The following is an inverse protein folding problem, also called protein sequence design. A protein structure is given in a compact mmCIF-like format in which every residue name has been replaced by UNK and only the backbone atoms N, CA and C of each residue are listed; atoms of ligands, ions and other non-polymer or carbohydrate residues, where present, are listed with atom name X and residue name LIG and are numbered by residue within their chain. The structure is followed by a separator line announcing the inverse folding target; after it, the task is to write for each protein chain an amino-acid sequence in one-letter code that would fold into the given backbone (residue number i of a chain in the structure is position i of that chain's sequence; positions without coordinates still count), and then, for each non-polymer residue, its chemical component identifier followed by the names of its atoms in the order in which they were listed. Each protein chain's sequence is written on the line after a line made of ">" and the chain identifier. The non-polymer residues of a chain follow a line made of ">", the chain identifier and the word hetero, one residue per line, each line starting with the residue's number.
data_IF_185140235957
#
_entry.id   IF_185140235957
#
_cell.length_a   1.000
_cell.length_b   1.000
_cell.length_c   1.000
_cell.angle_alpha   90.00
_cell.angle_beta   90.00
_cell.angle_gamma   90.00
#
_symmetry.space_group_name_H-M   'P 1'
#
loop_
_entity.id
_entity.type
_entity.pdbx_description
1 polymer ?
#
# COMPACT_ATOMS: atom_id res chain seq x y z
N UNK A 1 8.87 22.35 5.37
CA UNK A 1 8.53 20.81 6.11
C UNK A 1 9.99 20.09 5.66
N UNK A 2 10.68 19.62 6.55
CA UNK A 2 11.82 19.15 7.12
C UNK A 2 11.86 17.14 6.38
N UNK A 3 12.48 16.63 5.94
CA UNK A 3 11.87 15.66 5.36
C UNK A 3 12.20 14.65 6.74
N UNK A 4 11.18 13.33 6.75
CA UNK A 4 10.98 12.49 8.00
C UNK A 4 12.59 11.47 7.94
N UNK A 5 12.93 11.04 6.86
CA UNK A 5 13.74 10.45 6.81
C UNK A 5 15.47 10.73 6.98
N UNK A 6 15.84 12.04 6.20
CA UNK A 6 17.34 12.21 5.99
C UNK A 6 17.30 14.06 6.35
N UNK A 7 16.06 14.50 7.12
CA UNK A 7 16.32 15.58 7.80
C UNK A 7 16.54 16.68 6.72
N UNK A 8 17.08 16.65 5.77
CA UNK A 8 16.96 17.93 4.31
C UNK A 8 15.49 18.49 3.96
N UNK A 9 15.38 19.35 3.59
CA UNK A 9 14.19 20.23 2.94
C UNK A 9 13.60 19.44 1.84
N UNK A 10 12.02 19.73 1.91
CA UNK A 10 11.41 18.91 0.88
C UNK A 10 10.79 20.16 0.31
N UNK A 11 10.38 19.48 -1.30
CA UNK A 11 9.75 20.70 -2.07
C UNK A 11 8.31 19.88 -2.08
N UNK A 12 7.29 20.98 -2.77
CA UNK A 12 6.31 20.82 -2.61
C UNK A 12 6.06 20.38 -4.46
N UNK A 13 5.19 19.28 -4.56
CA UNK A 13 4.96 18.51 -6.17
C UNK A 13 3.78 19.22 -6.12
N UNK A 14 2.43 19.00 -5.42
CA UNK A 14 1.25 19.40 -5.99
C UNK A 14 0.90 18.50 -4.75
N UNK A 15 -0.94 18.88 -5.55
CA UNK A 15 -1.89 18.50 -4.63
C UNK A 15 -3.16 17.39 -5.52
N UNK A 16 -3.18 16.15 -4.87
CA UNK A 16 -3.86 15.03 -5.79
C UNK A 16 -5.36 14.87 -4.90
N UNK A 17 -6.42 15.12 -5.28
CA UNK A 17 -7.47 14.61 -4.52
C UNK A 17 -7.84 13.23 -4.26
N UNK A 18 -7.60 12.83 -3.35
CA UNK A 18 -7.69 11.10 -2.98
C UNK A 18 -9.20 11.05 -2.50
N UNK A 19 -9.42 9.86 -3.35
CA UNK A 19 -10.88 9.83 -3.06
C UNK A 19 -11.15 8.44 -2.96
N UNK A 20 -12.53 8.13 -2.29
CA UNK A 20 -12.72 6.55 -1.55
C UNK A 20 -14.22 6.76 -1.52
N UNK A 21 -15.03 5.93 -1.06
CA UNK A 21 -16.03 5.43 -0.79
C UNK A 21 -16.75 6.52 0.06
N UNK A 22 -18.09 7.16 -0.15
CA UNK A 22 -18.71 8.08 0.79
C UNK A 22 -18.49 7.60 2.18
N UNK A 23 -17.96 8.53 3.20
CA UNK A 23 -17.74 8.25 4.85
C UNK A 23 -16.40 8.02 5.02
N UNK A 24 -15.63 7.73 3.83
CA UNK A 24 -14.27 6.68 3.93
C UNK A 24 -13.31 8.50 4.80
N UNK A 25 -12.64 7.88 5.47
CA UNK A 25 -11.39 9.02 6.59
C UNK A 25 -10.49 9.18 5.07
N UNK A 26 -10.42 8.68 3.92
CA UNK A 26 -9.32 9.58 3.11
C UNK A 26 -9.66 9.98 2.19
N UNK A 27 -11.40 10.44 2.26
CA UNK A 27 -11.57 11.59 1.36
C UNK A 27 -11.30 12.91 1.32
N UNK A 28 -10.16 12.98 1.09
CA UNK A 28 -9.40 14.55 1.28
C UNK A 28 -7.96 14.97 0.17
N UNK A 29 -7.57 16.17 -0.20
CA UNK A 29 -6.53 16.29 -0.73
C UNK A 29 -5.09 15.75 0.32
N UNK A 30 -4.33 15.46 -0.24
CA UNK A 30 -3.39 14.87 -0.01
C UNK A 30 -2.19 15.76 -1.11
N UNK A 31 -1.37 16.41 -0.09
CA UNK A 31 -0.24 17.31 -0.27
C UNK A 31 1.19 16.69 -0.75
N UNK A 32 1.88 16.79 -1.69
CA UNK A 32 2.58 15.55 -2.47
C UNK A 32 3.58 16.40 -2.15
N UNK A 33 5.10 16.17 -1.20
CA UNK A 33 5.95 16.15 -1.15
C UNK A 33 7.62 15.36 -1.74
N UNK A 34 8.51 15.90 -2.23
CA UNK A 34 9.42 15.27 -2.28
C UNK A 34 10.96 15.84 -2.10
N UNK A 35 11.82 14.73 -1.46
CA UNK A 35 13.17 15.50 -0.83
C UNK A 35 14.06 15.06 -2.02
N UNK A 36 14.89 15.95 -2.75
CA UNK A 36 15.97 15.79 -3.55
C UNK A 36 17.31 15.28 -3.15
N UNK A 37 17.36 15.29 -2.07
CA UNK A 37 18.47 14.54 -1.27
C UNK A 37 18.56 13.18 -0.75
N UNK A 38 17.33 12.35 -0.66
CA UNK A 38 17.13 11.21 -0.53
C UNK A 38 16.48 10.26 -1.26
N UNK A 39 14.83 11.25 -2.24
CA UNK A 39 13.88 10.42 -3.08
C UNK A 39 13.35 10.37 -2.36
N UNK A 40 12.71 10.33 -1.10
CA UNK A 40 11.20 9.83 -0.30
C UNK A 40 10.43 11.28 -0.89
N UNK A 41 9.51 10.43 -0.87
CA UNK A 41 8.28 11.13 -1.24
C UNK A 41 7.05 10.98 0.20
N UNK A 42 6.57 12.24 0.12
CA UNK A 42 5.72 12.17 1.18
C UNK A 42 4.01 12.73 1.31
N UNK A 43 3.07 11.98 1.96
CA UNK A 43 1.44 13.12 1.05
C UNK A 43 1.01 13.46 2.55
N UNK A 44 0.60 14.64 2.72
CA UNK A 44 0.35 15.06 4.00
C UNK A 44 -1.23 15.30 3.74
N UNK A 45 -2.37 14.82 4.11
CA UNK A 45 -3.54 14.46 3.98
C UNK A 45 -4.13 15.16 5.33
N UNK A 46 -3.32 15.65 6.48
CA UNK A 46 -3.91 16.27 7.33
C UNK A 46 -4.80 15.32 8.30
N UNK A 47 -4.64 13.64 8.08
CA UNK A 47 -4.69 13.00 8.74
C UNK A 47 -4.09 12.34 10.35
N UNK A 48 -4.55 11.87 11.30
CA UNK A 48 -3.03 12.06 12.07
C UNK A 48 -2.80 9.87 12.35
N UNK A 49 -1.80 9.57 12.87
CA UNK A 49 -1.84 8.19 12.87
C UNK A 49 -2.57 7.78 13.76
N UNK A 50 -2.97 8.20 15.19
CA UNK A 50 -4.21 7.65 15.82
C UNK A 50 -5.35 7.36 15.01
N UNK A 51 -5.89 8.27 14.49
CA UNK A 51 -6.82 8.04 12.79
C UNK A 51 -6.73 7.05 12.17
N UNK A 52 -5.66 6.98 12.01
CA UNK A 52 -5.03 6.07 10.91
C UNK A 52 -5.36 4.46 11.52
N UNK A 53 -4.63 4.76 12.83
CA UNK A 53 -4.75 3.42 13.92
C UNK A 53 -6.31 3.13 13.80
N UNK A 54 -7.34 4.21 13.83
CA UNK A 54 -8.78 3.76 14.29
C UNK A 54 -9.05 3.59 13.65
N UNK A 55 -9.05 3.47 12.14
CA UNK A 55 -9.89 3.67 10.78
C UNK A 55 -9.34 1.88 10.47
N UNK A 56 -7.83 1.57 11.18
CA UNK A 56 -7.51 -0.03 10.62
C UNK A 56 -8.63 -0.83 12.28
N UNK A 57 -8.37 -0.94 13.54
CA UNK A 57 -9.16 -0.98 14.01
C UNK A 57 -10.75 -1.25 14.15
N UNK A 58 -11.39 -0.55 13.33
CA UNK A 58 -12.82 -0.16 13.60
C UNK A 58 -13.32 -0.27 11.98
N UNK A 59 -12.59 0.13 10.37
CA UNK A 59 -13.56 0.17 9.55
C UNK A 59 -13.05 -0.26 8.53
N UNK A 60 -11.26 -0.52 8.96
CA UNK A 60 -10.74 -1.68 8.05
C UNK A 60 -11.38 -2.84 7.28
N UNK A 61 -11.87 -2.98 6.16
CA UNK A 61 -12.19 -4.36 4.71
C UNK A 61 -10.78 -4.96 4.57
N UNK A 62 -9.72 -4.91 5.32
CA UNK A 62 -8.74 -6.22 5.43
C UNK A 62 -8.96 -7.17 5.74
N UNK A 63 -10.23 -7.43 6.58
CA UNK A 63 -10.52 -8.11 7.18
C UNK A 63 -11.44 -9.41 5.99
N UNK A 64 -12.14 -8.44 5.19
CA UNK A 64 -12.96 -8.77 3.70
C UNK A 64 -11.93 -8.81 2.43
N UNK A 65 -10.61 -8.37 2.32
CA UNK A 65 -10.71 -8.10 0.91
C UNK A 65 -9.04 -8.98 0.56
N UNK A 66 -8.97 -9.40 -0.54
CA UNK A 66 -7.82 -10.08 -0.83
C UNK A 66 -6.92 -8.56 -1.44
N UNK A 67 -5.54 -8.91 -0.87
CA UNK A 67 -4.37 -7.84 -1.48
C UNK A 67 -3.12 -8.46 -0.92
N UNK A 68 -1.74 -7.46 -1.57
CA UNK A 68 -0.70 -7.64 -0.54
C UNK A 68 -0.46 -7.01 0.66
N UNK A 69 0.13 -7.90 1.72
CA UNK A 69 0.18 -7.19 3.27
C UNK A 69 -0.91 -7.56 4.13
N UNK A 70 -1.91 -8.61 3.43
CA UNK A 70 -3.31 -8.44 4.35
C UNK A 70 -3.04 -9.53 5.12
N UNK A 71 -1.77 -10.40 5.46
CA UNK A 71 -1.33 -11.94 6.33
C UNK A 71 -2.75 -13.14 5.44
N UNK A 72 -2.67 -13.15 4.36
CA UNK A 72 -3.38 -14.02 3.79
C UNK A 72 -2.78 -15.73 3.64
N UNK A 73 -3.06 -16.67 2.77
CA UNK A 73 -2.56 -17.84 2.59
C UNK A 73 -2.66 -18.04 1.45
N UNK A 74 -2.33 -17.29 0.41
CA UNK A 74 -2.68 -17.38 -1.02
C UNK A 74 -1.30 -18.03 -1.67
N UNK A 75 -1.67 -18.75 -2.95
CA UNK A 75 -0.17 -19.29 -3.51
C UNK A 75 1.07 -18.04 -3.57
N UNK A 76 0.54 -16.60 -3.97
CA UNK A 76 1.23 -15.72 -4.32
C UNK A 76 2.08 -15.27 -2.47
N UNK A 77 0.98 -14.79 -2.12
CA UNK A 77 1.89 -15.04 -0.13
C UNK A 77 2.38 -15.87 0.49
N UNK A 78 2.19 -16.65 0.20
CA UNK A 78 2.89 -18.44 0.45
C UNK A 78 4.61 -17.75 -0.12
N UNK A 79 4.30 -17.60 -1.40
CA UNK A 79 5.80 -17.29 -2.10
C UNK A 79 6.36 -16.29 -1.44
N UNK A 80 5.98 -15.12 -1.07
CA UNK A 80 6.32 -14.03 -0.54
C UNK A 80 6.65 -14.43 1.35
N UNK A 81 6.38 -14.82 1.67
CA UNK A 81 6.56 -15.28 3.05
C UNK A 81 8.11 -16.54 2.97
N UNK A 82 7.96 -17.34 1.81
CA UNK A 82 9.62 -17.91 1.39
C UNK A 82 10.30 -17.18 1.30
N UNK A 83 10.39 -15.91 0.43
CA UNK A 83 11.15 -15.07 0.40
C UNK A 83 11.71 -14.57 1.72
N UNK A 84 10.82 -13.86 2.72
CA UNK A 84 11.41 -13.70 4.17
C UNK A 84 12.02 -14.29 4.40
N UNK A 85 11.70 -15.54 4.31
CA UNK A 85 12.57 -16.71 5.35
C UNK A 85 13.93 -16.88 4.97
N UNK A 86 13.91 -17.09 3.46
CA UNK A 86 14.91 -16.99 2.07
C UNK A 86 15.93 -16.13 2.64
N UNK A 87 15.48 -15.24 3.09
CA UNK A 87 16.68 -13.82 2.98
C UNK A 87 16.94 -13.32 4.58
N UNK A 88 15.99 -13.99 5.79
CA UNK A 88 16.43 -14.09 6.85
C UNK A 88 17.80 -15.77 7.04
N UNK A 89 17.65 -16.30 6.56
CA UNK A 89 18.32 -17.60 6.33
C UNK A 89 19.62 -17.33 6.14
N UNK A 90 19.65 -16.52 4.87
CA UNK A 90 21.13 -15.84 4.54
C UNK A 90 21.91 -14.97 5.15
N UNK A 91 21.11 -14.25 6.05
CA UNK A 91 21.53 -13.84 6.89
C UNK A 91 21.85 -14.42 7.84
N UNK A 92 21.71 -16.02 8.70
CA UNK A 92 22.22 -16.37 9.82
C UNK A 92 20.84 -16.52 10.86
N UNK A 93 19.73 -15.84 10.40
CA UNK A 93 18.52 -15.85 11.25
C UNK A 93 17.74 -17.05 11.11
N UNK A 94 17.55 -17.86 11.78
CA UNK A 94 17.85 -18.89 11.84
C UNK A 94 16.44 -19.67 13.45
N UNK A 95 16.80 -19.02 14.56
CA UNK A 95 16.47 -19.14 15.61
C UNK A 95 16.09 -17.68 16.43
N UNK A 96 15.15 -17.87 17.36
CA UNK A 96 15.34 -16.79 18.49
C UNK A 96 13.78 -16.33 18.54
N UNK A 97 13.55 -14.93 19.17
CA UNK A 97 12.35 -14.61 19.32
C UNK A 97 11.82 -13.44 18.12
N UNK A 98 11.52 -13.87 17.32
CA UNK A 98 10.38 -12.98 16.13
C UNK A 98 9.34 -12.28 16.76
N UNK A 99 9.12 -11.05 16.33
CA UNK A 99 7.40 -10.34 16.89
C UNK A 99 7.74 -9.66 15.63
N UNK A 100 6.34 -9.95 14.67
CA UNK A 100 6.07 -9.27 13.70
C UNK A 100 4.70 -7.94 13.81
N UNK A 101 5.35 -7.12 13.61
CA UNK A 101 4.30 -6.25 13.77
C UNK A 101 3.43 -5.92 12.75
N UNK A 102 2.01 -5.07 12.99
CA UNK A 102 1.34 -5.26 12.24
C UNK A 102 0.93 -6.45 11.35
N UNK A 103 0.80 -7.66 11.84
CA UNK A 103 0.89 -8.82 11.82
C UNK A 103 -0.84 -9.04 10.72
N UNK A 104 -1.74 -8.49 10.70
CA UNK A 104 -2.95 -8.64 10.33
C UNK A 104 -3.40 -10.38 10.83
N UNK A 105 -4.09 -10.69 10.03
CA UNK A 105 -4.15 -12.28 9.99
C UNK A 105 -3.16 -13.28 9.95
N UNK A 106 -1.83 -12.75 10.49
CA UNK A 106 -0.77 -13.82 10.45
C UNK A 106 -0.18 -14.68 9.62
N UNK A 107 -0.39 -14.36 8.56
CA UNK A 107 -0.12 -15.29 7.26
C UNK A 107 1.74 -15.81 7.37
N UNK A 108 2.31 -14.91 7.47
CA UNK A 108 3.80 -14.89 7.45
C UNK A 108 4.09 -15.88 8.97
N UNK A 109 3.54 -15.60 10.13
CA UNK A 109 3.88 -16.39 11.50
C UNK A 109 3.05 -17.41 11.30
N UNK A 110 2.42 -17.92 10.92
CA UNK A 110 1.72 -19.72 10.43
C UNK A 110 2.67 -20.21 9.20
N UNK A 111 3.16 -19.52 8.32
CA UNK A 111 4.41 -20.20 7.59
C UNK A 111 5.46 -20.04 8.80
N UNK A 112 5.83 -19.77 9.35
CA UNK A 112 6.99 -19.86 10.14
C UNK A 112 7.09 -20.52 10.84
N UNK A 113 5.66 -20.83 11.77
CA UNK A 113 5.26 -21.92 12.58
C UNK A 113 5.75 -23.47 11.93
N UNK A 114 5.24 -23.39 10.17
CA UNK A 114 5.39 -24.80 10.07
C UNK A 114 6.75 -24.56 9.39
N UNK A 115 7.42 -24.04 8.48
CA UNK A 115 8.92 -23.83 7.88
C UNK A 115 9.93 -23.73 8.99
N UNK A 116 9.86 -23.44 10.23
CA UNK A 116 11.02 -22.48 10.91
C UNK A 116 10.85 -22.78 12.30
N UNK A 117 10.14 -23.95 13.11
CA UNK A 117 10.10 -24.08 14.15
C UNK A 117 11.03 -23.18 14.99
N UNK A 118 12.16 -23.13 14.79
CA UNK A 118 13.27 -22.42 15.64
C UNK A 118 12.77 -21.12 16.26
N UNK A 119 11.89 -20.18 15.33
CA UNK A 119 11.74 -18.91 15.22
C UNK A 119 10.62 -19.43 16.19
N UNK A 120 10.37 -18.69 18.00
CA UNK A 120 9.78 -18.34 18.72
C UNK A 120 8.74 -16.99 17.89
N UNK A 121 7.71 -17.27 17.62
CA UNK A 121 6.76 -15.97 16.77
C UNK A 121 5.79 -15.78 17.73
N UNK A 122 5.68 -14.34 17.34
CA UNK A 122 3.94 -13.30 17.92
C UNK A 122 4.05 -12.37 17.17
N UNK A 123 2.81 -12.41 16.93
CA UNK A 123 1.95 -11.40 16.25
C UNK A 123 1.58 -10.25 17.09
N UNK A 124 2.05 -8.82 16.99
CA UNK A 124 0.89 -7.87 17.31
C UNK A 124 0.10 -7.06 16.02
N UNK A 125 -0.75 -6.34 16.50
CA UNK A 125 -1.76 -5.70 15.41
C UNK A 125 -2.81 -4.80 16.07
N UNK A 126 -3.15 -3.23 15.76
CA UNK A 126 -4.23 -2.77 16.31
C UNK A 126 -5.36 -3.44 16.10
N UNK A 127 -6.06 -4.10 15.13
CA UNK A 127 -7.09 -4.82 14.54
C UNK A 127 -7.43 -6.11 15.44
N UNK A 128 -8.33 -6.18 16.53
CA UNK A 128 -8.30 -6.87 17.31
C UNK A 128 -9.14 -8.80 16.14
N UNK A 129 -9.69 -8.22 15.34
CA UNK A 129 -9.96 -8.97 14.17
C UNK A 129 -9.51 -9.62 13.88
N UNK A 130 -8.83 -9.23 13.46
CA UNK A 130 -7.29 -9.98 12.18
C UNK A 130 -6.61 -10.57 13.17
N UNK A 131 -6.38 -10.54 14.55
CA UNK A 131 -5.64 -11.55 15.28
C UNK A 131 -6.01 -13.02 15.61
N UNK A 132 -7.00 -12.78 15.37
CA UNK A 132 -8.25 -14.29 15.91
C UNK A 132 -7.97 -15.37 15.07
N UNK A 133 -7.48 -15.74 13.92
CA UNK A 133 -6.41 -16.21 13.38
C UNK A 133 -5.56 -17.25 13.37
N UNK A 134 -4.39 -16.15 14.20
CA UNK A 134 -3.08 -16.84 15.23
C UNK A 134 -3.69 -17.44 16.26
N UNK A 135 -4.41 -16.54 17.17
CA UNK A 135 -5.02 -17.84 18.26
C UNK A 135 -5.68 -18.92 18.07
N UNK A 136 -6.15 -18.84 17.15
CA UNK A 136 -6.82 -20.25 16.45
C UNK A 136 -5.70 -20.87 15.82
N UNK A 137 -5.00 -20.37 15.52
CA UNK A 137 -3.97 -21.33 15.08
C UNK A 137 -2.72 -21.85 16.40
N UNK A 138 -2.86 -21.11 17.34
CA UNK A 138 -1.88 -21.69 19.16
C UNK A 138 -0.79 -20.53 18.82
N UNK A 139 -0.62 -19.48 18.23
CA UNK A 139 0.34 -19.13 18.11
C UNK A 139 0.06 -17.02 18.71
N UNK A 140 1.31 -17.24 19.82
CA UNK A 140 1.12 -15.64 20.54
C UNK A 140 0.62 -14.71 19.65
N UNK A 141 -0.15 -13.81 20.00
CA UNK A 141 -1.15 -12.58 19.19
C UNK A 141 -1.19 -11.85 20.30
N UNK A 142 -0.97 -10.20 20.30
CA UNK A 142 -1.07 -9.81 21.05
C UNK A 142 -1.69 -8.19 20.38
N UNK A 143 -2.58 -7.50 21.10
CA UNK A 143 -2.98 -6.32 20.88
C UNK A 143 -1.84 -4.89 20.88
N UNK A 144 -2.26 -4.46 20.16
CA UNK A 144 -0.85 -3.11 19.93
C UNK A 144 -0.87 -2.24 19.15
N UNK A 145 0.01 -0.79 19.77
CA UNK A 145 -0.19 -0.04 18.46
C UNK A 145 1.86 -0.06 18.41
N UNK A 146 2.12 0.12 17.29
CA UNK A 146 3.46 0.55 16.63
C UNK A 146 4.38 1.43 17.73
N UNK A 147 3.85 2.37 18.13
CA UNK A 147 4.75 3.60 19.13
C UNK A 147 4.43 2.88 20.13
N UNK A 148 3.73 1.63 20.90
CA UNK A 148 3.91 1.54 21.98
C UNK A 148 3.80 0.10 21.96
N UNK A 149 4.68 -0.76 21.96
CA UNK A 149 4.51 -2.40 21.23
C UNK A 149 4.28 -2.92 22.90
N UNK A 150 3.36 -4.25 23.29
CA UNK A 150 3.64 -5.03 24.47
C UNK A 150 4.62 -5.76 24.50
N UNK A 151 5.97 -5.35 24.77
CA UNK A 151 7.19 -5.98 24.87
C UNK A 151 8.19 -5.42 26.43
N UNK A 152 8.64 -5.98 26.88
CA UNK A 152 9.76 -5.36 27.84
C UNK A 152 10.85 -4.65 26.76
N UNK A 153 12.11 -3.57 26.95
CA UNK A 153 13.15 -3.47 26.73
C UNK A 153 13.98 -4.53 26.76
N UNK A 154 14.41 -4.77 25.42
CA UNK A 154 15.53 -6.07 24.65
C UNK A 154 14.93 -7.39 25.21
N UNK A 155 13.54 -7.46 24.65
CA UNK A 155 12.66 -8.86 24.83
C UNK A 155 13.21 -9.36 23.57
N UNK A 156 13.00 -8.94 22.36
CA UNK A 156 13.13 -9.35 21.25
C UNK A 156 14.47 -9.88 20.22
N UNK A 157 14.37 -10.43 19.87
CA UNK A 157 16.04 -10.66 19.03
C UNK A 157 15.45 -10.22 17.61
N UNK A 158 14.16 -10.24 16.87
CA UNK A 158 14.09 -10.22 15.75
C UNK A 158 12.44 -9.48 15.89
N UNK A 159 12.62 -7.64 15.10
CA UNK A 159 11.42 -7.70 14.57
C UNK A 159 11.12 -7.47 12.96
N UNK A 160 9.90 -7.43 12.67
CA UNK A 160 9.23 -7.26 11.37
C UNK A 160 8.43 -6.16 10.93
N UNK A 161 8.51 -5.53 9.98
CA UNK A 161 7.42 -4.45 9.66
C UNK A 161 7.14 -4.37 8.49
N UNK A 162 6.70 -5.59 7.76
CA UNK A 162 6.34 -5.80 6.47
C UNK A 162 4.93 -4.96 6.32
N UNK A 163 4.87 -4.00 5.50
CA UNK A 163 4.12 -3.30 4.67
C UNK A 163 3.26 -2.08 6.21
N UNK A 164 4.28 -1.59 7.02
CA UNK A 164 3.90 -0.81 7.89
C UNK A 164 4.38 0.74 8.35
N UNK A 165 5.78 1.28 7.33
CA UNK A 165 6.32 2.15 7.77
C UNK A 165 5.52 3.01 6.59
N UNK A 166 5.30 2.45 5.43
CA UNK A 166 4.32 3.46 4.06
C UNK A 166 3.20 4.19 4.54
N UNK A 167 2.72 3.68 6.08
CA UNK A 167 1.59 4.37 6.59
C UNK A 167 1.72 5.00 8.01
N UNK A 168 2.74 5.31 8.24
CA UNK A 168 3.14 5.81 9.45
C UNK A 168 3.66 7.84 9.29
N UNK A 169 2.63 8.25 9.95
CA UNK A 169 3.33 10.22 9.77
C UNK A 169 4.94 9.85 10.92
N UNK A 170 4.65 9.36 11.76
CA UNK A 170 5.41 9.29 12.63
C UNK A 170 6.59 8.10 13.25
N UNK A 171 7.00 7.76 11.95
CA UNK A 171 8.48 6.55 11.37
C UNK A 171 9.48 7.17 12.60
N UNK A 172 10.17 8.18 13.06
CA UNK A 172 11.12 8.15 14.06
C UNK A 172 10.88 7.48 15.48
N UNK A 173 9.33 7.49 15.55
CA UNK A 173 8.65 6.96 16.96
C UNK A 173 8.44 5.66 16.98
N UNK A 174 8.76 5.13 16.10
CA UNK A 174 8.24 3.47 15.45
C UNK A 174 9.57 3.09 15.46
N UNK A 175 10.31 3.84 14.56
CA UNK A 175 11.69 3.28 14.72
C UNK A 175 12.30 3.42 16.27
N UNK A 176 11.97 4.02 17.26
CA UNK A 176 12.54 4.74 18.45
C UNK A 176 12.15 3.33 19.03
N UNK A 177 10.95 2.66 18.68
CA UNK A 177 9.89 2.02 20.06
C UNK A 177 10.50 0.29 19.51
N UNK A 178 11.08 0.09 18.32
CA UNK A 178 11.50 -1.03 17.70
C UNK A 178 12.89 -0.88 18.18
N UNK A 179 13.65 -0.03 18.59
CA UNK A 179 15.32 -0.02 19.06
C UNK A 179 14.87 -0.45 20.39
N UNK A 180 13.96 -0.17 21.32
CA UNK A 180 13.31 -0.08 22.75
C UNK A 180 13.27 -1.31 22.93
N UNK A 181 12.71 -2.43 22.39
CA UNK A 181 11.79 -3.50 22.09
C UNK A 181 12.97 -4.53 21.85
N UNK A 182 13.58 -4.30 20.58
CA UNK A 182 14.85 -5.08 19.96
C UNK A 182 16.39 -5.25 21.08
N UNK A 183 16.59 -6.32 21.70
CA UNK A 183 18.08 -6.79 21.90
C UNK A 183 19.10 -6.18 21.15
N UNK A 184 20.31 -5.72 22.11
CA UNK A 184 21.55 -5.52 21.46
C UNK A 184 21.82 -5.88 20.71
N UNK A 185 22.09 -5.58 19.28
CA UNK A 185 22.22 -6.21 18.09
C UNK A 185 21.05 -7.04 17.13
N UNK A 186 20.03 -6.81 17.64
CA UNK A 186 18.64 -7.31 17.49
C UNK A 186 18.78 -7.24 16.00
N UNK A 187 17.96 -7.85 15.11
CA UNK A 187 17.40 -7.36 14.00
C UNK A 187 16.32 -6.54 13.71
N UNK A 188 16.03 -6.25 12.76
CA UNK A 188 14.87 -5.22 12.60
C UNK A 188 14.44 -5.53 10.84
N UNK A 189 13.58 -6.34 10.41
CA UNK A 189 13.75 -6.74 8.87
C UNK A 189 12.28 -5.66 8.73
N UNK A 190 12.50 -4.83 7.66
CA UNK A 190 11.13 -4.10 6.92
C UNK A 190 10.78 -4.25 5.53
N UNK A 191 9.76 -4.28 5.12
CA UNK A 191 9.55 -4.33 3.37
C UNK A 191 8.67 -3.14 3.45
N UNK A 192 8.76 -2.64 2.64
CA UNK A 192 7.77 -1.34 1.86
C UNK A 192 8.17 -1.39 0.47
N UNK A 193 7.38 -1.15 -0.23
CA UNK A 193 7.26 -0.48 -1.41
C UNK A 193 8.70 0.17 -2.00
N UNK A 194 9.17 0.14 -3.01
CA UNK A 194 10.49 0.49 -3.45
C UNK A 194 9.68 1.53 -4.48
N UNK A 195 9.55 2.75 -4.08
CA UNK A 195 9.39 4.17 -4.81
C UNK A 195 10.39 4.62 -6.07
N UNK A 196 11.61 3.71 -5.80
CA UNK A 196 12.51 4.36 -6.71
C UNK A 196 12.28 2.81 -7.97
N UNK A 197 11.58 2.30 -7.98
CA UNK A 197 11.14 1.29 -9.10
C UNK A 197 9.20 1.19 -9.47
N UNK A 198 8.82 2.70 -9.04
CA UNK A 198 7.47 2.55 -9.17
C UNK A 198 6.92 2.86 -10.75
N UNK A 199 8.07 3.15 -11.09
CA UNK A 199 7.70 3.38 -13.05
C UNK A 199 8.83 2.35 -13.56
N UNK A 200 8.86 1.43 -13.02
CA UNK A 200 10.01 0.56 -13.56
C UNK A 200 9.66 -0.44 -14.77
N UNK A 201 9.73 -1.02 -16.10
CA UNK A 201 8.43 -1.66 -16.64
C UNK A 201 8.09 -2.74 -16.09
N UNK A 202 8.84 -3.55 -14.99
CA UNK A 202 7.95 -4.77 -15.08
C UNK A 202 7.53 -5.25 -13.24
N UNK A 203 7.31 -3.08 -12.90
CA UNK A 203 6.24 -2.86 -11.86
C UNK A 203 5.81 -1.60 -12.15
N UNK A 204 5.67 -1.21 -13.18
CA UNK A 204 4.78 -0.32 -14.10
C UNK A 204 3.20 -0.67 -14.20
N UNK A 205 2.21 -0.24 -13.59
CA UNK A 205 0.83 -0.77 -13.77
C UNK A 205 0.10 0.33 -14.56
N UNK A 206 0.14 1.46 -14.57
CA UNK A 206 -0.59 2.18 -15.29
C UNK A 206 -0.52 3.91 -14.23
N UNK A 207 -0.53 5.17 -14.91
CA UNK A 207 -0.41 6.37 -13.98
C UNK A 207 -1.72 6.17 -13.16
N UNK A 208 -0.42 7.20 -11.44
CA UNK A 208 -0.88 6.85 -10.54
C UNK A 208 -1.53 5.79 -9.45
N UNK A 209 -1.04 4.61 -10.00
CA UNK A 209 -1.38 3.19 -9.28
C UNK A 209 -0.49 3.47 -8.04
N UNK A 210 0.98 3.26 -7.67
CA UNK A 210 1.69 3.43 -6.74
C UNK A 210 1.33 4.68 -5.94
N UNK A 211 0.93 5.73 -6.36
CA UNK A 211 0.93 6.83 -5.66
C UNK A 211 -0.75 7.12 -5.11
N UNK A 212 -1.81 6.76 -5.67
CA UNK A 212 -3.09 6.73 -5.04
C UNK A 212 -3.38 6.15 -4.18
N UNK A 213 -2.30 5.46 -3.80
CA UNK A 213 -2.63 4.31 -2.57
C UNK A 213 -2.63 5.46 -1.44
N UNK A 214 -4.18 5.84 -0.73
CA UNK A 214 -4.68 6.42 0.17
C UNK A 214 -3.96 6.15 1.63
N UNK A 215 -3.34 4.96 1.53
CA UNK A 215 -2.88 4.71 2.98
C UNK A 215 -1.66 4.83 2.95
N UNK A 216 -0.47 5.63 1.67
CA UNK A 216 0.70 5.20 1.94
C UNK A 216 0.81 6.71 1.74
N UNK A 217 1.55 7.24 3.03
CA UNK A 217 1.68 8.81 3.53
C UNK A 217 3.39 8.59 3.02
N UNK A 218 4.02 7.55 2.56
CA UNK A 218 5.04 7.52 2.42
C UNK A 218 5.90 7.00 1.68
N UNK A 219 6.61 7.57 0.80
CA UNK A 219 7.05 6.52 -0.80
C UNK A 219 8.53 6.66 -0.18
N UNK A 220 9.28 5.53 0.29
CA UNK A 220 10.52 5.12 0.34
C UNK A 220 11.16 4.71 -0.72
N UNK A 221 12.44 5.34 -1.25
CA UNK A 221 13.84 4.91 -1.68
C UNK A 221 14.58 3.81 -1.12
N UNK A 222 15.68 3.26 -1.65
CA UNK A 222 16.60 2.56 -0.82
C UNK A 222 17.31 4.05 0.20
N UNK A 223 17.91 4.96 -0.08
CA UNK A 223 18.13 6.17 0.25
C UNK A 223 17.54 6.63 1.46
N UNK A 224 16.29 6.75 1.19
CA UNK A 224 15.50 7.31 2.21
C UNK A 224 14.98 6.56 3.49
N UNK A 225 14.86 4.83 3.06
CA UNK A 225 14.96 3.94 3.91
C UNK A 225 15.95 3.88 5.02
N UNK A 226 17.23 3.82 4.49
CA UNK A 226 18.69 4.00 4.87
C UNK A 226 18.85 4.96 5.51
N UNK A 227 18.72 6.23 5.42
CA UNK A 227 18.79 7.62 6.01
C UNK A 227 17.88 7.43 7.31
N UNK A 228 16.68 7.53 7.37
CA UNK A 228 15.77 6.94 8.24
C UNK A 228 16.06 5.84 9.33
N UNK A 229 16.73 4.93 9.01
CA UNK A 229 17.55 3.87 9.80
C UNK A 229 18.59 4.34 10.64
N UNK A 230 19.26 5.12 9.76
CA UNK A 230 20.82 5.55 10.42
C UNK A 230 20.27 6.35 11.27
N UNK A 231 19.61 7.35 11.70
CA UNK A 231 19.34 8.25 11.95
C UNK A 231 18.33 8.10 13.80
N UNK A 232 17.51 6.73 13.50
CA UNK A 232 17.27 6.15 14.66
C UNK A 232 17.96 4.40 15.18
N UNK A 233 19.53 5.03 14.94
CA UNK A 233 20.85 3.84 15.32
C UNK A 233 20.58 2.82 14.89
N UNK A 234 19.90 2.40 13.65
CA UNK A 234 20.10 1.40 12.94
C UNK A 234 21.15 1.10 11.72
N UNK A 235 21.93 0.07 11.59
CA UNK A 235 22.53 -0.49 10.49
C UNK A 235 21.96 -1.10 9.67
N UNK A 236 22.09 -0.48 8.11
CA UNK A 236 21.68 -1.85 7.33
C UNK A 236 23.22 -3.08 6.97
N UNK A 237 22.24 -4.07 7.51
CA UNK A 237 23.34 -5.42 7.23
C UNK A 237 22.79 -6.22 5.57
N UNK A 238 21.54 -5.66 5.28
CA UNK A 238 21.21 -6.10 3.93
C UNK A 238 20.21 -5.97 3.38
N UNK A 239 20.08 -5.90 1.57
CA UNK A 239 19.09 -5.05 0.82
C UNK A 239 18.54 -6.18 0.06
N UNK A 240 17.58 -6.73 0.03
CA UNK A 240 16.74 -7.13 -1.32
C UNK A 240 15.85 -6.37 -2.19
N UNK A 241 16.02 -6.22 -2.96
CA UNK A 241 15.12 -5.19 -4.55
C UNK A 241 14.42 -6.39 -5.38
N UNK A 242 13.46 -6.88 -5.45
CA UNK A 242 12.80 -7.48 -6.04
C UNK A 242 11.40 -7.04 -6.44
N UNK A 243 10.99 -7.97 -7.88
CA UNK A 243 9.18 -7.50 -8.04
C UNK A 243 8.80 -8.88 -7.23
N UNK A 244 7.69 -8.77 -6.76
CA UNK A 244 6.94 -9.30 -5.83
C UNK A 244 5.74 -10.17 -6.48
N UNK A 245 5.01 -11.01 -6.17
CA UNK A 245 3.88 -11.58 -7.43
C UNK A 245 2.57 -10.63 -6.49
N UNK A 246 1.88 -10.07 -7.46
CA UNK A 246 0.36 -9.66 -6.79
C UNK A 246 -0.44 -10.92 -7.73
N UNK A 247 -1.72 -10.73 -7.36
CA UNK A 247 -3.10 -11.16 -8.03
C UNK A 247 -3.18 -10.18 -9.84
N UNK A 248 -3.15 -10.90 -10.52
CA UNK A 248 -3.29 -10.19 -11.94
C UNK A 248 -1.83 -10.27 -12.48
N UNK A 249 -1.24 -11.19 -11.67
CA UNK A 249 0.00 -11.10 -12.64
C UNK A 249 1.36 -10.67 -13.17
N UNK A 250 0.91 -9.20 -12.25
CA UNK A 250 1.53 -8.38 -12.02
C UNK A 250 2.50 -8.44 -10.83
N UNK A 251 3.72 -7.62 -10.70
CA UNK A 251 4.47 -7.68 -9.68
C UNK A 251 4.71 -6.56 -9.23
N UNK A 252 4.45 -6.05 -7.58
CA UNK A 252 4.86 -4.87 -7.05
C UNK A 252 6.46 -4.67 -6.33
N UNK A 253 6.70 -3.33 -6.77
CA UNK A 253 8.27 -3.55 -6.84
C UNK A 253 8.69 -3.91 -4.93
N UNK A 254 9.59 -4.44 -4.62
CA UNK A 254 9.29 -4.79 -3.16
C UNK A 254 11.13 -4.22 -2.81
N UNK A 255 11.01 -3.35 -1.75
CA UNK A 255 12.67 -3.03 -1.15
C UNK A 255 12.49 -3.92 0.74
N UNK A 256 13.17 -4.74 0.21
CA UNK A 256 13.55 -5.79 1.90
C UNK A 256 14.83 -5.38 2.17
N UNK A 257 14.28 -5.05 3.29
CA UNK A 257 15.60 -4.67 4.06
C UNK A 257 16.12 -5.12 5.58
N UNK A 258 16.83 -5.89 6.32
CA UNK A 258 17.99 -6.07 7.04
C UNK A 258 18.59 -5.28 7.84
N UNK A 259 18.02 -4.31 8.84
CA UNK A 259 19.03 -3.68 9.89
C UNK A 259 19.41 -4.11 11.02
N UNK A 260 20.14 -3.82 11.80
CA UNK A 260 20.84 -4.21 13.22
C UNK A 260 20.82 -3.21 14.19
N UNK A 261 20.29 -3.34 14.94
CA UNK A 261 20.69 -2.22 16.49
C UNK A 261 21.56 -2.18 16.74
N UNK A 262 22.81 -1.05 16.13
CA UNK A 262 24.05 -0.84 16.79
C UNK A 262 24.09 0.52 15.40
N UNK A 263 25.83 0.14 15.52
CA UNK A 263 26.44 1.46 14.56
C UNK A 263 25.97 1.79 13.41
N UNK A 264 25.35 2.74 12.83
CA UNK A 264 24.64 3.12 11.89
C UNK A 264 25.93 3.40 10.50
N UNK A 265 25.67 2.29 9.40
CA UNK A 265 26.47 3.21 8.40
C UNK A 265 25.30 3.72 7.56
N UNK A 266 25.36 4.92 6.85
CA UNK A 266 24.69 5.22 5.42
C UNK A 266 26.04 4.45 4.70
N UNK A 267 24.83 3.81 3.86
CA UNK A 267 25.32 3.29 2.62
C UNK A 267 25.26 4.19 1.73
N UNK A 268 25.98 4.25 0.72
CA UNK A 268 25.31 5.18 -0.57
C UNK A 268 24.32 4.63 -1.37
N UNK A 269 23.06 4.85 -1.04
CA UNK A 269 22.21 3.81 -1.46
C UNK A 269 21.36 5.18 -2.61
N UNK A 270 20.70 4.17 -3.38
CA UNK A 270 19.94 4.48 -5.18
C UNK A 270 18.73 5.22 -4.55
N UNK A 271 18.42 6.42 -5.00
CA UNK A 271 17.45 7.37 -5.16
C UNK A 271 16.31 7.26 -5.78
N UNK A 272 16.61 6.46 -6.98
CA UNK A 272 15.92 5.88 -7.86
C UNK A 272 15.87 6.97 -9.65
N UNK A 273 14.59 6.73 -10.08
CA UNK A 273 14.80 7.68 -10.84
C UNK A 273 14.31 9.46 -10.53
N UNK A 274 13.45 10.45 -11.32
CA UNK A 274 13.29 11.93 -11.08
C UNK A 274 12.01 11.21 -10.96
N UNK A 275 11.28 11.09 -9.51
CA UNK A 275 9.77 11.16 -8.97
C UNK A 275 9.04 12.35 -9.24
N UNK A 276 9.86 13.75 -9.38
CA UNK A 276 9.16 14.74 -9.44
C UNK A 276 8.55 14.91 -10.64
N UNK A 277 9.60 14.68 -11.90
CA UNK A 277 9.06 14.60 -13.54
C UNK A 277 7.82 13.78 -13.57
N UNK A 278 7.60 12.08 -12.86
CA UNK A 278 6.93 11.72 -13.25
C UNK A 278 5.77 11.61 -12.48
N UNK A 279 5.74 12.02 -11.11
CA UNK A 279 4.49 12.35 -10.41
C UNK A 279 3.53 13.65 -11.36
N UNK A 280 4.58 14.81 -12.14
CA UNK A 280 3.81 15.74 -12.63
C UNK A 280 3.24 14.87 -14.32
N UNK A 281 4.36 14.07 -14.87
CA UNK A 281 3.77 12.76 -15.77
C UNK A 281 2.30 12.10 -15.55
N UNK A 282 2.32 11.36 -14.58
CA UNK A 282 1.11 10.94 -13.76
C UNK A 282 0.29 11.48 -13.44
N UNK A 283 0.36 12.56 -13.33
CA UNK A 283 -0.88 13.28 -12.76
C UNK A 283 -1.54 14.13 -13.81
N UNK A 284 -0.45 14.40 -14.95
CA UNK A 284 -0.73 15.07 -15.83
C UNK A 284 -1.62 14.20 -16.73
N UNK A 285 -1.33 12.95 -17.08
CA UNK A 285 -2.06 11.28 -18.22
C UNK A 285 -3.55 11.75 -16.64
N UNK A 286 -4.32 11.65 -15.38
CA UNK A 286 -5.01 11.47 -15.28
C UNK A 286 -5.98 12.97 -15.47
N UNK A 287 -5.39 13.97 -15.62
CA UNK A 287 -6.02 15.04 -15.78
C UNK A 287 -6.37 15.32 -17.25
N UNK A 288 -5.66 14.83 -17.93
CA UNK A 288 -6.12 14.66 -19.54
C UNK A 288 -7.11 13.52 -19.47
N UNK A 289 -7.28 12.47 -18.95
CA UNK A 289 -8.15 11.11 -18.90
C UNK A 289 -9.65 11.72 -18.24
N UNK A 290 -9.66 12.66 -17.93
CA UNK A 290 -10.49 13.21 -16.99
C UNK A 290 -11.35 14.52 -17.72
N UNK A 291 -10.37 15.08 -18.26
CA UNK A 291 -10.99 16.05 -19.50
C UNK A 291 -12.06 15.46 -20.95
N UNK A 292 -11.07 14.49 -21.43
CA UNK A 292 -11.54 13.30 -22.50
C UNK A 292 -13.07 12.41 -22.09
N UNK A 293 -13.02 12.30 -21.01
CA UNK A 293 -14.26 11.55 -20.38
C UNK A 293 -15.32 12.95 -20.28
N UNK A 294 -14.59 13.68 -19.54
CA UNK A 294 -15.88 14.34 -19.09
C UNK A 294 -16.58 15.48 -20.94
N UNK A 295 -15.68 15.51 -21.82
CA UNK A 295 -15.88 15.78 -23.31
C UNK A 295 -16.98 14.50 -24.32
N UNK A 296 -17.16 13.76 -23.26
CA UNK A 296 -17.46 11.95 -24.12
C UNK A 296 -19.33 12.73 -24.75
N UNK A 297 -19.87 12.16 -25.60
CA UNK A 297 -20.58 12.43 -25.99
C UNK A 297 -22.03 12.41 -24.96
N UNK A 298 -23.57 12.76 -25.76
CA UNK A 298 -24.66 12.77 -24.91
C UNK A 298 -24.97 11.34 -24.71
N UNK A 299 -25.00 10.97 -23.47
CA UNK A 299 -26.05 9.49 -22.79
C UNK A 299 -25.04 9.42 -21.09
N UNK A 300 -25.70 8.40 -20.81
CA UNK A 300 -25.00 7.95 -19.22
C UNK A 300 -23.68 7.97 -19.43
N UNK A 301 -22.83 8.14 -18.49
CA UNK A 301 -21.39 7.53 -18.45
C UNK A 301 -21.09 6.56 -17.24
N UNK A 302 -20.92 5.47 -17.46
CA UNK A 302 -20.72 4.57 -16.79
C UNK A 302 -19.14 4.14 -16.08
N UNK A 303 -18.81 3.95 -14.80
CA UNK A 303 -17.33 3.41 -14.42
C UNK A 303 -17.50 1.86 -14.13
N UNK A 304 -17.14 1.00 -14.56
CA UNK A 304 -16.72 -0.03 -14.50
C UNK A 304 -15.26 -0.30 -14.04
N UNK A 305 -15.35 -0.96 -12.42
CA UNK A 305 -14.25 -0.90 -11.74
C UNK A 305 -13.98 -0.18 -10.59
N UNK A 306 -14.75 0.21 -9.20
CA UNK A 306 -14.78 1.23 -9.13
C UNK A 306 -13.93 0.71 -7.58
N UNK A 307 -12.79 0.89 -7.84
CA UNK A 307 -11.49 0.49 -6.81
C UNK A 307 -10.21 1.71 -7.11
N UNK A 308 -9.15 1.40 -6.84
CA UNK A 308 -7.89 2.59 -6.59
C UNK A 308 -7.56 3.80 -7.75
N UNK A 309 -7.81 3.04 -8.98
CA UNK A 309 -7.59 3.47 -10.26
C UNK A 309 -9.03 4.62 -10.78
N UNK A 310 -10.10 4.04 -10.48
CA UNK A 310 -11.28 4.88 -10.79
C UNK A 310 -11.26 5.88 -9.47
N UNK A 311 -10.94 5.68 -8.14
CA UNK A 311 -11.09 6.74 -7.57
C UNK A 311 -9.67 7.99 -7.69
N UNK A 312 -8.32 7.45 -8.16
CA UNK A 312 -7.30 8.27 -8.43
C UNK A 312 -7.73 9.20 -10.00
N UNK A 313 -8.71 8.42 -11.08
CA UNK A 313 -9.33 9.31 -11.57
C UNK A 313 -10.75 10.42 -11.61
N UNK A 314 -11.51 9.78 -10.05
CA UNK A 314 -12.64 10.52 -9.90
C UNK A 314 -12.22 11.49 -9.06
N UNK A 315 -11.07 12.19 -8.30
CA UNK A 315 -11.16 13.15 -8.07
C UNK A 315 -10.70 14.28 -8.94
N UNK A 316 -9.99 14.25 -10.04
CA UNK A 316 -10.06 15.11 -10.76
C UNK A 316 -11.40 15.38 -11.74
N UNK A 317 -12.03 13.89 -12.20
CA UNK A 317 -13.07 13.87 -12.97
C UNK A 317 -14.74 14.53 -12.16
N UNK A 318 -14.70 14.31 -10.90
CA UNK A 318 -15.87 15.20 -10.38
C UNK A 318 -16.31 16.05 -10.59
N UNK A 319 -15.56 17.18 -10.73
CA UNK A 319 -15.85 18.41 -10.74
C UNK A 319 -16.83 18.84 -11.97
N UNK A 320 -16.13 18.04 -13.08
CA UNK A 320 -16.31 18.23 -14.16
C UNK A 320 -17.92 17.32 -14.57
N UNK A 321 -18.22 16.23 -13.40
CA UNK A 321 -19.29 15.78 -13.56
C UNK A 321 -20.82 16.28 -13.40
N UNK A 322 -20.98 17.47 -12.99
CA UNK A 322 -21.94 18.25 -12.67
C UNK A 322 -23.08 17.92 -13.68
N UNK A 323 -24.05 17.76 -13.34
CA UNK A 323 -25.62 16.99 -14.11
C UNK A 323 -25.25 16.63 -15.70
N UNK A 324 -24.25 15.36 -15.23
CA UNK A 324 -23.92 14.09 -16.26
C UNK A 324 -24.86 13.00 -15.36
N UNK A 325 -25.37 11.92 -15.84
CA UNK A 325 -25.65 10.76 -16.02
C UNK A 325 -24.67 9.90 -15.74
N UNK A 326 -24.03 9.30 -14.39
CA UNK A 326 -22.92 8.76 -13.90
C UNK A 326 -23.46 7.24 -13.66
N UNK A 327 -23.32 6.57 -13.72
CA UNK A 327 -23.03 4.71 -13.28
C UNK A 327 -22.05 3.72 -12.56
N UNK A 328 -22.09 3.62 -11.56
CA UNK A 328 -20.64 3.22 -11.07
C UNK A 328 -21.51 1.95 -10.96
N UNK A 329 -20.12 0.52 -10.72
CA UNK A 329 -20.48 -0.62 -11.63
C UNK A 329 -19.65 -1.25 -11.44
N UNK A 330 -19.41 -2.34 -10.43
CA UNK A 330 -18.59 -3.32 -9.92
C UNK A 330 -19.34 -4.81 -9.41
N UNK A 331 -18.37 -5.57 -9.92
CA UNK A 331 -18.87 -7.16 -9.71
C UNK A 331 -18.77 -8.14 -8.22
N UNK A 332 -18.14 -7.07 -7.34
CA UNK A 332 -17.61 -7.55 -6.41
C UNK A 332 -18.92 -6.94 -5.18
N UNK A 333 -19.55 -7.97 -5.13
CA UNK A 333 -20.54 -7.80 -3.53
C UNK A 333 -20.39 -7.19 -2.92
N UNK A 334 -19.48 -7.01 -2.38
CA UNK A 334 -19.00 -6.44 -0.84
C UNK A 334 -18.71 -5.01 -1.02
N UNK A 335 -18.43 -4.58 -2.30
CA UNK A 335 -18.84 -2.98 -2.97
C UNK A 335 -20.22 -2.45 -3.32
N UNK A 336 -20.96 -3.41 -3.95
CA UNK A 336 -22.52 -3.04 -4.33
C UNK A 336 -23.34 -2.48 -3.26
N UNK A 337 -23.86 -1.45 -3.16
CA UNK A 337 -24.66 -0.71 -2.25
C UNK A 337 -23.57 0.11 -1.79
N UNK A 338 -22.54 0.35 -2.09
CA UNK A 338 -21.73 1.68 -0.99
C UNK A 338 -21.86 2.42 -2.10
N UNK A 339 -21.37 3.75 -1.49
CA UNK A 339 -21.84 5.13 -2.44
C UNK A 339 -20.52 6.22 -3.08
N UNK A 340 -20.22 6.89 -3.95
CA UNK A 340 -19.51 7.62 -4.07
C UNK A 340 -20.32 8.87 -4.78
N UNK A 341 -20.16 10.13 -4.36
CA UNK A 341 -21.45 11.45 -4.03
C UNK A 341 -22.57 10.85 -4.23
N UNK A 342 -23.04 10.51 -3.75
CA UNK A 342 -24.54 9.81 -2.95
C UNK A 342 -25.08 8.36 -4.11
N UNK A 343 -23.89 8.26 -4.83
CA UNK A 343 -24.30 7.22 -6.39
C UNK A 343 -23.81 5.89 -5.81
N UNK A 344 -24.83 4.71 -5.81
CA UNK A 344 -24.51 3.71 -5.49
C UNK A 344 -23.77 2.67 -6.76
N UNK A 345 -22.73 2.04 -6.23
CA UNK A 345 -22.41 0.94 -6.71
C UNK A 345 -23.50 -0.13 -7.31
N UNK A 346 -23.60 -0.30 -8.52
CA UNK A 346 -24.30 -1.41 -9.08
C UNK A 346 -23.77 -2.58 -9.53
N UNK A 347 -24.55 -3.59 -9.95
CA UNK A 347 -24.03 -5.02 -10.64
C UNK A 347 -24.09 -4.75 -11.74
N UNK A 348 -23.14 -4.98 -12.45
CA UNK A 348 -23.02 -4.54 -14.23
C UNK A 348 -23.71 -5.20 -14.70
N UNK A 349 -24.78 -6.65 -14.46
CA UNK A 349 -25.69 -7.34 -15.03
C UNK A 349 -26.95 -6.55 -14.83
N UNK A 350 -27.24 -5.69 -13.76
CA UNK A 350 -28.86 -4.89 -13.63
C UNK A 350 -28.86 -3.76 -14.48
N UNK A 351 -27.61 -3.32 -15.05
CA UNK A 351 -27.59 -2.10 -15.61
C UNK A 351 -27.50 -2.24 -17.27
N UNK A 352 -28.73 -1.62 -18.08
CA UNK A 352 -28.35 -1.58 -19.86
C UNK A 352 -27.21 -1.07 -20.05
N UNK A 353 -26.73 -1.66 -21.29
CA UNK A 353 -26.13 -0.97 -22.20
C UNK A 353 -25.82 0.14 -22.96
N UNK A 354 -26.15 1.05 -22.21
CA UNK A 354 -26.34 2.39 -22.93
C UNK A 354 -24.86 3.23 -22.21
N UNK A 355 -25.05 4.33 -23.47
CA UNK A 355 -23.94 5.41 -23.10
C UNK A 355 -22.64 4.99 -23.18
N UNK A 356 -21.66 5.33 -22.42
CA UNK A 356 -20.25 4.85 -22.72
C UNK A 356 -19.79 4.33 -21.40
N UNK A 357 -19.38 3.01 -21.24
CA UNK A 357 -18.49 2.39 -20.55
C UNK A 357 -16.85 3.06 -20.17
N UNK A 358 -16.69 3.33 -19.38
CA UNK A 358 -15.01 3.58 -18.46
C UNK A 358 -14.71 2.44 -18.06
N UNK A 359 -14.08 1.97 -18.58
CA UNK A 359 -13.21 0.35 -17.79
C UNK A 359 -12.03 1.00 -16.88
N UNK A 360 -12.24 1.07 -15.47
CA UNK A 360 -11.37 1.79 -14.30
C UNK A 360 -10.45 0.96 -13.93
N UNK A 361 -10.03 -0.30 -14.27
CA UNK A 361 -9.07 -1.27 -14.02
C UNK A 361 -7.78 -1.38 -14.94
N UNK A 362 -7.04 -1.23 -14.64
CA UNK A 362 -5.77 -1.26 -15.49
C UNK A 362 -5.09 -2.87 -15.41
N UNK A 363 -5.29 -3.44 -14.46
CA UNK A 363 -4.73 -5.41 -14.28
C UNK A 363 -5.87 -5.96 -15.46
N UNK A 364 -7.31 -5.49 -15.03
CA UNK A 364 -8.73 -6.50 -14.99
C UNK A 364 -9.36 -5.39 -16.60
N UNK A 365 -8.86 -4.73 -16.89
CA UNK A 365 -8.78 -4.34 -18.53
C UNK A 365 -9.52 -5.33 -19.09
N UNK A 366 -9.02 -6.63 -19.45
CA UNK A 366 -9.23 -7.33 -20.76
C UNK A 366 -10.44 -8.12 -19.91
N UNK A 367 -10.45 -8.65 -19.18
CA UNK A 367 -11.64 -9.19 -18.57
C UNK A 367 -13.17 -8.75 -18.52
N UNK A 368 -12.92 -6.87 -17.51
CA UNK A 368 -13.80 -6.41 -17.90
C UNK A 368 -14.75 -6.01 -19.15
N UNK A 369 -13.53 -5.64 -20.92
CA UNK A 369 -14.01 -5.27 -21.85
C UNK A 369 -14.98 -6.50 -21.99
N UNK A 370 -14.17 -7.89 -22.04
CA UNK A 370 -14.67 -9.30 -22.60
C UNK A 370 -16.84 -9.26 -21.80
N UNK A 371 -16.34 -9.06 -20.45
CA UNK A 371 -17.63 -9.30 -20.12
C UNK A 371 -18.62 -7.97 -20.13
N UNK A 372 -18.12 -7.22 -20.59
CA UNK A 372 -19.02 -6.02 -20.98
C UNK A 372 -19.33 -5.83 -22.63
N UNK A 373 -18.76 -6.79 -23.44
CA UNK A 373 -19.71 -7.00 -24.61
C UNK A 373 -20.61 -8.20 -24.28
N UNK A 374 -20.21 -9.01 -23.63
CA UNK A 374 -21.10 -10.18 -23.50
C UNK A 374 -22.62 -9.85 -23.00
N UNK A 375 -22.54 -8.69 -21.85
CA UNK A 375 -23.53 -7.91 -21.72
C UNK A 375 -24.02 -6.92 -22.49
N UNK A 376 -23.61 -6.83 -23.83
CA UNK A 376 -24.32 -6.11 -25.18
C UNK A 376 -23.48 -4.63 -24.85
N UNK A 377 -22.40 -4.29 -24.42
CA UNK A 377 -21.60 -3.04 -25.18
C UNK A 377 -21.19 -3.49 -25.77
N UNK A 378 -21.34 -2.13 -26.51
CA UNK A 378 -20.61 -2.64 -28.66
C UNK A 378 -18.78 -1.80 -27.58
N UNK A 379 -18.41 -2.63 -28.69
CA UNK A 379 -16.75 -2.29 -27.92
C UNK A 379 -16.33 -0.78 -28.43
N UNK A 380 -16.66 -0.15 -29.66
CA UNK A 380 -16.40 1.78 -29.92
C UNK A 380 -17.14 2.51 -28.59
N UNK A 381 -18.16 1.77 -27.92
CA UNK A 381 -18.29 2.52 -26.32
C UNK A 381 -17.72 2.14 -25.28
N UNK A 382 -16.90 1.66 -25.05
CA UNK A 382 -15.68 1.10 -24.04
C UNK A 382 -14.22 1.52 -24.44
N UNK A 383 -14.58 2.85 -23.25
CA UNK A 383 -13.34 3.39 -23.14
C UNK A 383 -11.81 2.72 -21.65
N UNK A 384 -10.65 2.08 -22.53
CA UNK A 384 -9.78 1.99 -20.89
C UNK A 384 -9.19 2.82 -20.88
N UNK A 385 -8.76 3.48 -19.04
CA UNK A 385 -7.80 3.64 -19.02
C UNK A 385 -6.61 3.92 -19.38
N UNK A 386 -5.64 4.87 -19.28
CA UNK A 386 -4.33 4.62 -20.80
C UNK A 386 -3.36 4.42 -19.79
#
# INVERSE_FOLDING_TARGET
>A
MICPACGQPMQVLGTVPLRDFDGALFNRDGLYRYCPACGMARVETGVSDREIAAHYADESLYVALSGVGVGGDTPEDRARYGHYRAFMQVQGIDAGMLADIGCSRGGFLRYLAEAAPGIASVGVDCDARSLKSLSEAGLDARIGDVFALPFAAGEADILSYFHVLEHLYGIDAALAEAARVLKPGGALLIEVPDAARYFASETHVGPMFWLAMKEHVNHFTPAALGAALARNGFGIAAINRSSQPMKGGKGYPSLLVLARKGTGVSADLDKGEDFAAQFAADTGAMRQAAAEIAASPVGPLCFWGVGLEFFALHGYLAPLLTGRDVRLLDRNPSKQGLTVDGRPVEDPSAVPAEGTLICCSYMAAPQIVEQAQALGWKREAILCLP
#
